data_IF_068101073031
#
_entry.id   IF_068101073031
#
_cell.length_a   1.000
_cell.length_b   1.000
_cell.length_c   1.000
_cell.angle_alpha   90.00
_cell.angle_beta   90.00
_cell.angle_gamma   90.00
#
_symmetry.space_group_name_H-M   'P 1'
#
loop_
_entity.id
_entity.type
_entity.pdbx_description
1 polymer ?
#
# COMPACT_ATOMS: atom_id res chain seq x y z
N UNK A 1 -8.45 4.72 5.14
CA UNK A 1 -7.22 4.99 4.30
C UNK A 1 -6.70 6.12 5.34
N UNK A 2 -5.10 5.46 6.01
CA UNK A 2 -4.33 6.50 6.80
C UNK A 2 -4.24 7.17 6.39
N UNK A 3 -4.42 7.73 4.72
CA UNK A 3 -3.98 9.12 4.01
C UNK A 3 -5.12 10.19 4.16
N UNK A 4 -6.68 9.70 4.76
CA UNK A 4 -7.10 10.48 5.38
C UNK A 4 -7.32 12.04 5.63
N UNK A 5 -6.42 11.80 7.09
CA UNK A 5 -6.23 12.86 7.33
C UNK A 5 -5.10 14.18 7.12
N UNK A 6 -4.43 13.27 6.25
CA UNK A 6 -3.44 14.26 5.24
C UNK A 6 -4.45 15.29 3.73
N UNK A 7 -4.96 14.21 3.44
CA UNK A 7 -6.03 14.43 2.26
C UNK A 7 -6.70 16.21 2.96
N UNK A 8 -7.45 15.85 3.74
CA UNK A 8 -8.38 17.03 4.35
C UNK A 8 -7.63 17.81 5.34
N UNK A 9 -6.66 17.60 5.31
CA UNK A 9 -5.56 18.75 5.83
C UNK A 9 -4.88 19.78 4.57
N UNK A 10 -4.43 18.58 3.79
CA UNK A 10 -3.74 19.76 2.24
C UNK A 10 -4.95 19.56 1.25
N UNK A 11 -6.55 19.89 1.73
CA UNK A 11 -7.56 20.18 1.07
C UNK A 11 -7.50 19.55 -0.50
N UNK A 12 -7.21 18.15 -0.69
CA UNK A 12 -6.48 17.37 -1.60
C UNK A 12 -7.95 17.19 -2.54
N UNK A 13 -7.98 17.82 -3.48
CA UNK A 13 -9.65 17.39 -4.44
C UNK A 13 -9.57 16.60 -5.53
N UNK A 14 -8.26 16.54 -6.06
CA UNK A 14 -7.56 15.34 -7.14
C UNK A 14 -7.78 14.14 -6.39
N UNK A 15 -7.76 13.03 -7.50
CA UNK A 15 -7.55 11.93 -7.29
C UNK A 15 -6.46 11.40 -6.60
N UNK A 16 -6.60 10.19 -5.78
CA UNK A 16 -5.17 10.06 -5.00
C UNK A 16 -4.78 8.73 -5.48
N UNK A 17 -3.39 8.12 -5.20
CA UNK A 17 -3.23 6.55 -5.85
C UNK A 17 -2.83 6.03 -4.08
N UNK A 18 -3.64 5.21 -3.65
CA UNK A 18 -3.37 4.67 -2.48
C UNK A 18 -3.30 3.09 -2.11
N UNK A 19 -3.19 2.88 -1.32
CA UNK A 19 -2.89 0.63 -1.36
C UNK A 19 -1.55 0.54 -1.98
N UNK A 20 -0.82 1.13 -2.24
CA UNK A 20 0.57 0.42 -3.41
C UNK A 20 0.08 0.73 -4.76
N UNK A 21 -0.60 1.60 -4.99
CA UNK A 21 -1.81 1.42 -6.76
C UNK A 21 -2.35 0.82 -7.04
N UNK A 22 -3.35 -0.28 -6.23
CA UNK A 22 -4.65 -0.95 -5.83
C UNK A 22 -5.45 -0.19 -6.05
N UNK A 23 -5.84 1.12 -5.36
CA UNK A 23 -6.92 1.81 -5.51
C UNK A 23 -6.48 3.27 -5.72
N UNK A 24 -7.26 4.07 -7.01
CA UNK A 24 -7.43 5.61 -7.24
C UNK A 24 -8.75 5.94 -6.45
N UNK A 25 -8.80 6.58 -5.91
CA UNK A 25 -9.82 7.42 -4.94
C UNK A 25 -9.83 9.05 -5.24
N UNK A 26 -11.30 9.12 -6.02
CA UNK A 26 -11.50 10.57 -6.02
C UNK A 26 -12.38 11.01 -4.20
N UNK A 27 -11.31 11.73 -4.01
CA UNK A 27 -12.27 12.69 -2.85
C UNK A 27 -13.02 13.59 -2.89
N UNK A 28 -13.76 14.05 -3.83
CA UNK A 28 -14.40 14.62 -4.02
C UNK A 28 -15.89 13.97 -4.48
N UNK A 29 -16.13 13.08 -5.24
CA UNK A 29 -17.19 12.04 -5.57
C UNK A 29 -17.11 11.12 -4.48
N UNK A 30 -16.26 10.75 -3.45
CA UNK A 30 -16.23 9.80 -2.68
C UNK A 30 -15.78 8.62 -3.04
N UNK A 31 -15.31 7.90 -4.12
CA UNK A 31 -15.50 6.80 -4.59
C UNK A 31 -14.19 6.27 -5.17
N UNK A 32 -13.97 5.15 -5.34
CA UNK A 32 -12.44 4.66 -5.78
C UNK A 32 -13.01 5.22 -7.76
N UNK A 33 -12.40 5.14 -8.32
CA UNK A 33 -12.36 5.50 -9.49
C UNK A 33 -11.54 4.15 -10.31
N UNK A 34 -10.87 3.66 -9.57
CA UNK A 34 -10.03 1.74 -9.57
C UNK A 34 -10.24 1.29 -7.97
N UNK A 35 -10.57 0.25 -8.37
CA UNK A 35 -10.19 -0.91 -6.96
C UNK A 35 -9.48 -1.97 -7.74
N UNK A 36 -8.48 -2.86 -7.45
CA UNK A 36 -8.49 -4.19 -7.43
C UNK A 36 -8.17 -4.88 -6.48
N UNK A 37 -8.29 -5.93 -6.48
CA UNK A 37 -9.04 -6.82 -5.22
C UNK A 37 -7.62 -7.78 -5.66
N UNK A 38 -7.25 -8.80 -4.38
CA UNK A 38 -6.44 -10.51 -4.67
C UNK A 38 -7.91 -11.25 -4.84
N UNK A 39 -7.26 -11.97 -5.85
CA UNK A 39 -8.49 -13.09 -6.25
C UNK A 39 -8.39 -13.88 -4.85
N UNK A 40 -9.71 -14.28 -5.14
CA UNK A 40 -9.67 -15.60 -3.76
C UNK A 40 -9.27 -16.48 -3.70
N UNK A 41 -8.68 -16.84 -4.42
CA UNK A 41 -7.94 -18.46 -4.26
C UNK A 41 -6.69 -18.11 -3.80
N UNK A 42 -5.79 -17.23 -4.60
CA UNK A 42 -4.18 -16.45 -4.66
C UNK A 42 -4.80 -15.70 -2.53
N UNK A 43 -5.49 -14.87 -2.32
CA UNK A 43 -5.86 -14.92 -0.88
C UNK A 43 -6.15 -15.37 -0.02
N UNK A 44 -6.78 -16.94 -0.12
CA UNK A 44 -7.05 -18.00 0.21
C UNK A 44 -5.65 -18.45 1.11
N UNK A 45 -4.84 -18.90 -0.67
CA UNK A 45 -3.39 -19.56 -0.13
C UNK A 45 -2.80 -18.56 0.76
N UNK A 46 -2.19 -17.32 0.43
CA UNK A 46 -1.60 -16.23 1.20
C UNK A 46 -1.96 -16.45 2.53
N UNK A 47 -3.25 -16.54 2.96
CA UNK A 47 -3.79 -16.46 4.20
C UNK A 47 -3.37 -17.94 5.10
N UNK A 48 -3.66 -19.11 4.42
CA UNK A 48 -3.13 -20.26 5.17
C UNK A 48 -1.72 -20.41 5.23
N UNK A 49 -0.79 -19.86 4.25
CA UNK A 49 0.94 -19.64 4.28
C UNK A 49 0.99 -18.51 5.52
N UNK A 50 0.37 -18.00 5.88
CA UNK A 50 1.14 -16.65 6.89
C UNK A 50 0.64 -17.58 7.96
N UNK A 51 -0.72 -18.21 8.11
CA UNK A 51 -1.06 -18.56 9.25
C UNK A 51 -0.08 -19.35 10.00
N UNK A 52 0.95 -19.99 9.55
CA UNK A 52 1.62 -20.83 9.39
C UNK A 52 2.94 -20.22 10.48
N UNK A 53 3.01 -18.72 10.64
CA UNK A 53 3.51 -18.17 11.48
C UNK A 53 2.53 -17.44 12.88
N UNK A 54 3.48 -16.98 13.65
CA UNK A 54 2.87 -16.39 14.73
C UNK A 54 1.96 -14.85 14.76
N UNK A 55 1.28 -14.89 13.57
CA UNK A 55 0.53 -13.92 13.41
C UNK A 55 -0.99 -13.23 13.40
N UNK A 56 -0.73 -11.93 13.56
CA UNK A 56 -2.12 -11.91 13.68
C UNK A 56 -3.16 -11.12 12.17
N UNK A 57 -3.44 -11.94 11.65
CA UNK A 57 -4.15 -11.46 10.21
C UNK A 57 -5.43 -10.41 10.47
N UNK A 58 -5.29 -9.81 9.29
CA UNK A 58 -6.30 -8.63 8.95
C UNK A 58 -7.33 -8.48 7.75
N UNK A 59 -8.09 -8.73 7.92
CA UNK A 59 -8.71 -9.15 5.82
C UNK A 59 -9.41 -7.55 5.59
N UNK A 60 -8.89 -6.66 4.79
CA UNK A 60 -9.58 -5.65 4.31
C UNK A 60 -10.77 -5.81 2.89
N UNK A 61 -11.69 -5.61 3.09
CA UNK A 61 -12.36 -5.77 1.99
C UNK A 61 -12.60 -4.80 0.45
N UNK A 62 -12.77 -3.49 1.19
CA UNK A 62 -13.17 -2.16 0.24
C UNK A 62 -12.47 -1.23 0.97
N UNK A 63 -11.78 -0.48 -0.13
CA UNK A 63 -11.77 1.38 0.40
C UNK A 63 -12.50 1.97 1.24
N UNK A 64 -13.42 1.69 1.28
CA UNK A 64 -14.39 2.66 1.92
C UNK A 64 -15.27 1.82 3.24
N UNK A 65 -15.19 0.31 3.38
CA UNK A 65 -15.04 -0.21 4.81
C UNK A 65 -14.15 -0.23 6.01
N UNK A 66 -14.90 1.04 6.57
CA UNK A 66 -13.70 1.47 7.76
C UNK A 66 -13.90 0.16 8.50
N UNK A 67 -13.99 -0.91 8.26
CA UNK A 67 -14.36 -2.89 9.41
C UNK A 67 -13.03 -3.21 8.73
N UNK A 68 -11.93 -3.93 9.58
CA UNK A 68 -10.87 -4.92 9.07
C UNK A 68 -11.60 -6.38 9.87
N UNK A 69 -11.38 -6.89 9.27
CA UNK A 69 -11.96 -8.68 9.84
C UNK A 69 -10.77 -9.45 9.96
N UNK A 70 -10.91 -9.91 11.00
CA UNK A 70 -10.09 -11.11 11.49
C UNK A 70 -10.35 -12.18 12.31
N UNK A 71 -10.06 -13.21 12.24
CA UNK A 71 -10.25 -14.64 12.99
C UNK A 71 -10.55 -14.51 14.25
N UNK A 72 -9.53 -13.58 14.78
CA UNK A 72 -9.65 -13.40 16.51
C UNK A 72 -9.17 -11.99 16.80
N UNK A 73 -10.16 -11.10 17.49
CA UNK A 73 -9.50 -9.95 18.01
C UNK A 73 -8.54 -10.32 19.07
N UNK A 74 -7.05 -10.05 18.58
CA UNK A 74 -5.86 -10.03 19.69
C UNK A 74 -5.08 -8.36 20.33
N UNK A 75 -4.53 -8.45 21.38
CA UNK A 75 -3.94 -6.84 21.73
C UNK A 75 -3.08 -6.40 20.61
N UNK A 76 -2.66 -7.16 19.60
CA UNK A 76 -1.91 -6.52 18.59
C UNK A 76 -3.34 -5.95 17.39
N UNK A 77 -3.57 -6.47 17.59
CA UNK A 77 -5.16 -6.08 16.13
C UNK A 77 -5.55 -4.56 17.12
N UNK A 78 -5.93 -4.53 18.40
CA UNK A 78 -6.82 -4.06 18.98
C UNK A 78 -6.08 -2.59 18.92
N UNK A 79 -4.34 -2.63 19.90
CA UNK A 79 -3.60 -1.77 19.45
C UNK A 79 -4.01 -0.66 17.69
N UNK A 80 -3.47 -1.52 17.14
CA UNK A 80 -3.36 -1.24 15.41
C UNK A 80 -5.06 -0.84 15.03
N UNK A 81 -6.03 -0.98 15.15
CA UNK A 81 -7.11 -0.31 14.77
C UNK A 81 -7.62 0.92 16.22
N UNK A 82 -7.00 1.10 16.66
CA UNK A 82 -7.25 1.78 17.64
C UNK A 82 -5.95 3.17 17.27
N UNK A 83 -5.14 3.21 16.61
CA UNK A 83 -4.43 3.82 16.39
C UNK A 83 -4.48 4.31 14.54
N UNK A 84 -5.18 3.67 13.99
CA UNK A 84 -5.52 3.91 12.66
C UNK A 84 -7.11 4.57 12.75
N UNK A 85 -7.48 4.30 13.88
CA UNK A 85 -9.01 4.84 13.72
C UNK A 85 -10.08 3.78 12.88
N UNK A 86 -9.97 2.70 12.97
CA UNK A 86 -10.52 1.68 12.47
C UNK A 86 -11.46 0.76 13.56
N UNK A 87 -12.33 0.12 12.65
CA UNK A 87 -13.08 -1.05 13.46
C UNK A 87 -12.51 -2.20 13.22
N UNK A 88 -12.51 -3.54 14.01
CA UNK A 88 -12.28 -4.45 14.10
C UNK A 88 -13.46 -5.56 14.61
N UNK A 89 -13.75 -6.89 13.40
CA UNK A 89 -14.83 -7.34 12.94
C UNK A 89 -14.48 -8.96 13.24
N UNK A 90 -14.95 -9.77 14.75
CA UNK A 90 -14.12 -11.12 14.65
C UNK A 90 -15.03 -12.11 13.39
N UNK A 91 -14.28 -12.95 12.82
CA UNK A 91 -15.11 -13.99 11.68
C UNK A 91 -14.36 -15.03 12.25
N UNK A 92 -14.82 -15.63 12.73
CA UNK A 92 -13.66 -17.03 12.84
C UNK A 92 -13.61 -17.86 11.70
N UNK A 93 -14.07 -18.23 10.76
CA UNK A 93 -14.12 -18.75 9.47
C UNK A 93 -14.29 -17.65 8.41
N UNK A 94 -12.80 -17.04 7.92
CA UNK A 94 -12.74 -16.38 6.98
C UNK A 94 -13.10 -16.89 5.83
N UNK A 95 -13.06 -17.98 5.22
CA UNK A 95 -13.04 -18.90 4.01
C UNK A 95 -14.22 -17.89 3.00
N UNK A 96 -15.22 -17.23 3.32
CA UNK A 96 -15.94 -16.65 2.54
C UNK A 96 -15.66 -15.15 2.43
N UNK A 97 -15.02 -14.39 3.13
CA UNK A 97 -14.41 -13.01 2.86
C UNK A 97 -13.31 -13.77 2.20
N UNK A 98 -12.38 -14.21 2.55
CA UNK A 98 -11.33 -14.49 0.90
C UNK A 98 -11.61 -14.67 -0.25
N UNK A 99 -12.53 -15.97 -0.26
CA UNK A 99 -13.08 -16.60 -1.42
C UNK A 99 -13.83 -14.92 -2.15
N UNK A 100 -14.23 -13.99 -1.77
CA UNK A 100 -14.92 -12.72 -2.21
C UNK A 100 -13.77 -12.04 -3.20
N UNK A 101 -12.71 -12.16 -3.04
CA UNK A 101 -11.13 -11.21 -3.26
C UNK A 101 -11.70 -10.17 -2.09
N UNK A 102 -10.27 -10.28 -1.47
CA UNK A 102 -10.20 -8.78 -0.51
C UNK A 102 -9.39 -7.82 -1.16
N UNK A 103 -9.30 -6.72 -0.90
CA UNK A 103 -8.69 -5.51 -1.49
C UNK A 103 -7.12 -5.67 -1.01
N UNK A 104 -6.90 -5.90 0.17
CA UNK A 104 -5.54 -6.51 0.97
C UNK A 104 -6.25 -7.16 2.21
N UNK A 105 -4.57 -8.11 2.54
CA UNK A 105 -4.58 -8.79 3.77
C UNK A 105 -3.31 -8.04 4.26
N UNK A 106 -3.31 -7.93 5.61
CA UNK A 106 -2.32 -7.31 6.83
C UNK A 106 -1.89 -8.69 7.62
N UNK A 107 -0.99 -8.91 8.00
CA UNK A 107 -0.38 -9.73 8.91
C UNK A 107 0.96 -8.77 9.94
N UNK A 108 0.03 -8.75 10.95
CA UNK A 108 0.90 -8.50 12.23
C UNK A 108 1.58 -9.43 12.95
N UNK A 109 2.82 -9.29 12.86
CA UNK A 109 3.97 -9.92 13.88
C UNK A 109 5.40 -9.49 14.47
N UNK A 110 5.61 -10.07 15.06
CA UNK A 110 7.24 -10.11 15.32
C UNK A 110 8.16 -9.27 14.39
N UNK A 111 9.45 -8.96 14.85
CA UNK A 111 10.12 -7.94 13.53
C UNK A 111 11.14 -9.28 13.46
N UNK A 112 11.09 -10.45 14.11
CA UNK A 112 12.71 -11.35 13.90
C UNK A 112 11.59 -12.51 12.74
N UNK A 113 10.34 -12.57 12.78
CA UNK A 113 9.67 -13.48 11.86
C UNK A 113 9.09 -12.68 10.54
N UNK A 114 9.37 -11.42 10.44
CA UNK A 114 8.92 -10.89 9.04
C UNK A 114 9.38 -11.29 8.30
N UNK A 115 10.79 -11.21 7.96
CA UNK A 115 11.88 -11.78 6.63
C UNK A 115 11.42 -13.15 6.56
N UNK A 116 11.00 -14.17 6.92
CA UNK A 116 10.99 -15.41 6.58
C UNK A 116 9.48 -15.70 6.69
N UNK A 117 8.76 -14.77 6.89
CA UNK A 117 7.01 -15.20 6.47
C UNK A 117 7.14 -13.97 4.98
N UNK A 118 7.90 -12.89 4.85
CA UNK A 118 8.15 -12.16 3.10
C UNK A 118 8.31 -13.66 2.64
N UNK A 119 9.33 -14.10 2.58
CA UNK A 119 10.15 -15.08 1.39
C UNK A 119 8.94 -16.44 1.50
N UNK A 120 8.74 -16.72 2.42
CA UNK A 120 7.54 -17.61 1.96
C UNK A 120 6.31 -17.48 1.45
N UNK A 121 6.27 -16.51 1.68
CA UNK A 121 4.79 -15.87 0.66
C UNK A 121 5.03 -15.60 -0.62
N UNK A 122 6.42 -15.11 -0.91
CA UNK A 122 6.96 -14.87 -2.06
C UNK A 122 7.04 -16.15 -2.85
N UNK A 123 6.94 -17.20 -1.98
CA UNK A 123 7.66 -18.66 -2.88
C UNK A 123 6.06 -19.43 -2.95
N UNK A 124 5.44 -19.23 -1.85
CA UNK A 124 4.54 -20.33 -2.28
C UNK A 124 2.98 -19.40 -2.57
N UNK A 125 2.92 -18.54 -2.82
CA UNK A 125 2.16 -17.19 -3.94
C UNK A 125 2.97 -16.24 -4.28
N UNK A 126 3.69 -16.79 -4.92
CA UNK A 126 4.06 -15.33 -6.44
C UNK A 126 3.20 -14.51 -7.14
N UNK A 127 1.89 -15.00 -7.36
CA UNK A 127 0.94 -14.31 -8.07
C UNK A 127 0.90 -12.80 -7.56
N UNK A 128 1.06 -13.04 -5.80
CA UNK A 128 0.18 -11.91 -5.24
C UNK A 128 1.55 -10.83 -4.75
N UNK A 129 1.46 -9.57 -5.10
CA UNK A 129 2.13 -8.48 -4.36
C UNK A 129 2.60 -8.73 -2.76
N UNK A 130 3.43 -9.09 -2.23
CA UNK A 130 3.80 -8.87 -0.89
C UNK A 130 4.85 -7.85 -0.35
N UNK A 131 4.17 -7.16 0.24
CA UNK A 131 5.22 -5.84 1.07
C UNK A 131 5.17 -5.82 2.51
N UNK A 132 6.37 -5.53 2.57
CA UNK A 132 6.89 -4.71 3.72
C UNK A 132 6.12 -3.22 4.26
N UNK A 133 5.56 -3.45 5.27
CA UNK A 133 4.84 -2.03 5.60
C UNK A 133 5.47 -1.51 6.42
N UNK A 134 5.70 -2.18 7.73
CA UNK A 134 6.49 -1.44 8.33
C UNK A 134 7.85 -2.76 9.19
N UNK A 135 7.69 -2.56 10.01
CA UNK A 135 9.18 -3.37 11.40
C UNK A 135 8.28 -4.75 10.90
N UNK A 136 7.05 -4.63 11.72
CA UNK A 136 5.89 -6.03 12.38
C UNK A 136 4.92 -6.11 11.30
N UNK A 137 5.13 -5.18 10.38
CA UNK A 137 4.07 -5.70 9.29
C UNK A 137 4.29 -6.02 7.41
N UNK A 138 3.49 -6.90 7.17
CA UNK A 138 3.56 -7.31 5.94
C UNK A 138 2.03 -7.11 5.04
N UNK A 139 1.81 -6.79 3.94
CA UNK A 139 1.25 -6.53 3.39
C UNK A 139 1.06 -7.75 2.22
N UNK A 140 -0.35 -8.54 1.78
CA UNK A 140 -0.17 -9.18 0.90
C UNK A 140 -1.62 -8.28 0.02
N UNK A 141 -1.56 -7.94 -1.15
CA UNK A 141 -1.74 -7.25 -2.01
C UNK A 141 -2.05 -7.88 -3.51
N UNK A 142 -3.16 -7.09 -4.54
CA UNK A 142 -3.44 -7.52 -5.49
C UNK A 142 -2.28 -7.94 -6.35
N UNK A 143 -2.34 -8.56 -7.47
CA UNK A 143 -0.97 -9.12 -8.28
C UNK A 143 -0.62 -8.09 -9.04
N UNK A 144 0.69 -7.74 -9.27
CA UNK A 144 1.09 -7.00 -10.30
C UNK A 144 0.82 -5.44 -9.72
N UNK A 145 0.84 -5.29 -8.75
CA UNK A 145 0.77 -3.55 -8.45
C UNK A 145 2.21 -3.23 -8.09
N UNK A 146 2.17 -1.57 -8.20
CA UNK A 146 2.67 -0.91 -7.95
C UNK A 146 2.81 0.55 -7.65
N UNK A 147 3.52 1.43 -7.06
CA UNK A 147 2.88 2.99 -7.06
C UNK A 147 3.04 3.64 -8.35
N UNK A 148 3.98 2.98 -9.44
CA UNK A 148 4.06 3.59 -10.71
C UNK A 148 2.92 2.87 -11.49
N UNK A 149 2.48 1.67 -11.22
CA UNK A 149 1.55 1.78 -11.97
C UNK A 149 -0.17 2.09 -11.66
N UNK A 150 0.09 2.51 -10.36
CA UNK A 150 -0.79 3.42 -9.75
C UNK A 150 -1.17 4.61 -10.32
N UNK A 151 0.40 5.39 -10.21
CA UNK A 151 0.56 6.74 -11.24
C UNK A 151 0.37 6.54 -12.55
N UNK A 152 0.96 5.29 -13.66
CA UNK A 152 0.44 5.61 -14.94
C UNK A 152 -0.72 5.53 -15.00
N UNK A 153 -1.85 4.77 -14.44
CA UNK A 153 -3.24 4.72 -14.54
C UNK A 153 -3.69 5.81 -14.52
N UNK A 154 -3.69 6.61 -12.94
CA UNK A 154 -4.58 8.08 -12.87
C UNK A 154 -3.50 8.84 -14.01
N UNK A 155 -2.65 9.02 -14.68
CA UNK A 155 -1.99 10.10 -15.60
C UNK A 155 -2.74 9.68 -16.86
N UNK A 156 -3.24 8.48 -17.67
CA UNK A 156 -4.01 8.01 -18.38
C UNK A 156 -5.45 8.47 -18.24
N UNK A 157 -5.88 8.33 -17.38
CA UNK A 157 -7.49 8.92 -16.65
C UNK A 157 -7.64 10.18 -16.92
N UNK A 158 -6.35 11.03 -16.49
CA UNK A 158 -6.20 12.67 -16.18
C UNK A 158 -6.03 13.04 -17.34
N UNK A 159 -5.94 12.39 -18.67
CA UNK A 159 -4.87 12.86 -20.34
C UNK A 159 -3.49 13.23 -19.80
N UNK A 160 -2.70 13.25 -18.97
CA UNK A 160 -1.47 13.58 -18.46
C UNK A 160 -0.68 12.40 -18.77
N UNK A 161 0.19 13.60 -19.72
CA UNK A 161 1.12 11.97 -20.19
C UNK A 161 2.47 12.23 -19.13
N UNK A 162 2.96 10.87 -18.65
CA UNK A 162 3.94 10.64 -17.72
C UNK A 162 5.02 11.45 -17.75
N UNK A 163 5.52 11.72 -18.97
CA UNK A 163 6.67 12.95 -18.81
C UNK A 163 5.75 14.43 -18.17
N UNK A 164 5.10 14.82 -18.14
CA UNK A 164 4.66 15.48 -17.57
C UNK A 164 4.65 15.08 -15.81
N UNK A 165 5.40 14.53 -14.93
CA UNK A 165 5.33 14.05 -13.62
C UNK A 165 5.79 14.46 -13.33
N UNK A 166 5.91 14.53 -11.64
CA UNK A 166 7.22 14.80 -10.76
C UNK A 166 6.64 13.39 -9.99
N UNK A 167 8.04 12.65 -9.79
CA UNK A 167 7.45 11.42 -8.29
C UNK A 167 8.45 11.76 -7.05
N UNK A 168 8.21 11.80 -6.22
CA UNK A 168 8.94 11.65 -4.82
C UNK A 168 9.33 10.29 -4.37
N UNK A 169 9.86 9.82 -3.51
CA UNK A 169 10.39 9.05 -3.42
C UNK A 169 11.57 8.38 -1.93
N UNK A 170 11.34 7.61 -0.92
CA UNK A 170 12.46 7.00 -0.01
C UNK A 170 12.64 5.80 0.24
N UNK A 171 11.78 4.83 -0.76
CA UNK A 171 12.10 3.64 0.00
C UNK A 171 12.22 2.56 -1.54
N UNK A 172 12.44 1.10 -1.41
CA UNK A 172 12.43 0.62 -2.61
C UNK A 172 10.86 0.62 -3.69
N UNK A 173 9.76 0.76 -2.63
CA UNK A 173 8.43 0.18 -3.19
C UNK A 173 8.54 1.67 -3.62
N UNK A 174 9.15 2.96 -3.55
CA UNK A 174 8.71 4.02 -4.66
C UNK A 174 9.19 3.78 -6.24
N UNK A 175 10.39 3.36 -5.92
CA UNK A 175 11.14 2.91 -7.31
C UNK A 175 10.51 2.93 -8.64
N UNK A 176 9.25 2.29 -9.21
CA UNK A 176 9.12 1.81 -10.21
C UNK A 176 7.61 3.45 -10.52
N UNK A 177 7.55 4.10 -9.68
CA UNK A 177 7.12 4.95 -9.56
C UNK A 177 8.04 6.15 -10.03
N UNK A 178 9.25 6.41 -9.34
CA UNK A 178 10.54 7.08 -9.46
C UNK A 178 10.64 6.95 -10.94
N UNK A 179 10.93 6.17 -11.29
CA UNK A 179 11.58 5.62 -13.10
C UNK A 179 10.68 5.49 -13.91
N UNK A 180 9.25 5.71 -13.87
CA UNK A 180 8.34 5.92 -14.63
C UNK A 180 7.98 7.40 -14.83
N UNK A 181 7.90 8.65 -13.80
CA UNK A 181 8.20 9.26 -13.85
C UNK A 181 8.53 10.42 -14.88
N UNK A 182 8.05 11.42 -15.49
CA UNK A 182 8.89 12.76 -15.98
C UNK A 182 10.16 13.19 -15.36
N UNK A 183 10.06 13.36 -14.39
CA UNK A 183 11.38 13.30 -13.00
C UNK A 183 11.04 12.96 -11.74
N UNK A 184 12.20 12.03 -11.76
CA UNK A 184 12.12 11.13 -10.46
C UNK A 184 13.13 11.90 -9.72
N UNK A 185 12.27 11.80 -7.98
CA UNK A 185 13.36 12.45 -7.14
C UNK A 185 13.62 11.20 -5.96
N UNK A 186 14.57 11.14 -4.97
CA UNK A 186 14.76 9.90 -4.37
C UNK A 186 15.00 11.47 -3.11
N UNK A 187 14.71 11.07 -1.72
CA UNK A 187 14.99 11.77 -0.78
C UNK A 187 16.44 10.90 -0.48
N UNK A 188 17.14 11.87 0.60
CA UNK A 188 18.85 11.50 0.71
C UNK A 188 18.69 10.80 1.92
N UNK A 189 17.81 10.74 3.25
CA UNK A 189 17.22 10.00 4.23
C UNK A 189 16.92 8.45 3.65
N UNK A 190 16.22 8.41 2.19
CA UNK A 190 15.99 7.19 2.55
C UNK A 190 16.75 5.90 2.02
N UNK A 191 16.25 4.46 1.19
CA UNK A 191 17.10 3.55 0.83
C UNK A 191 17.95 3.86 0.25
N UNK A 192 19.39 3.78 0.49
CA UNK A 192 20.57 3.81 -0.73
C UNK A 192 20.42 3.72 -1.74
N UNK A 193 19.97 2.30 -1.66
CA UNK A 193 19.27 1.96 -3.39
C UNK A 193 18.51 2.78 -4.32
N UNK A 194 17.18 3.56 -3.52
CA UNK A 194 16.51 4.32 -4.61
C UNK A 194 17.41 5.15 -5.41
N UNK A 195 18.42 5.88 -4.89
CA UNK A 195 19.24 7.12 -4.97
C UNK A 195 19.50 6.91 -6.77
N UNK A 196 19.90 5.31 -7.26
CA UNK A 196 20.22 5.01 -8.34
C UNK A 196 18.85 5.46 -9.75
N UNK A 197 18.41 5.15 -8.98
CA UNK A 197 16.68 5.20 -10.01
C UNK A 197 16.11 6.15 -9.99
N UNK A 198 16.78 8.26 -8.80
CA UNK A 198 15.74 8.84 -9.96
C UNK A 198 17.33 10.21 -10.28
N UNK A 199 16.75 10.79 -11.18
CA UNK A 199 17.56 11.40 -11.40
C UNK A 199 17.83 13.03 -11.01
N UNK A 200 17.05 13.14 -9.90
CA UNK A 200 17.96 14.10 -8.73
C UNK A 200 17.79 13.27 -7.13
N UNK A 201 18.83 13.36 -6.30
CA UNK A 201 18.68 13.44 -5.05
C UNK A 201 18.88 14.77 -4.71
N UNK A 202 17.54 14.84 -3.18
CA UNK A 202 17.58 16.30 -2.76
C UNK A 202 17.54 15.37 -0.99
N UNK A 203 18.10 16.90 -0.05
CA UNK A 203 17.89 16.67 1.31
C UNK A 203 17.15 16.60 2.16
N UNK A 204 15.89 17.43 1.86
CA UNK A 204 14.76 17.75 2.80
C UNK A 204 13.75 18.57 1.73
N UNK A 205 12.69 18.27 2.18
CA UNK A 205 11.64 19.13 1.92
C UNK A 205 11.75 20.64 1.04
N UNK A 206 12.61 21.16 1.82
CA UNK A 206 13.46 22.66 1.34
C UNK A 206 13.36 22.68 -0.18
N UNK A 207 14.20 21.60 -0.01
CA UNK A 207 15.39 21.38 -1.54
C UNK A 207 14.65 20.99 -2.48
N UNK A 208 13.62 20.10 -1.80
CA UNK A 208 12.06 19.92 -2.94
C UNK A 208 11.79 20.52 -3.35
N UNK A 209 10.78 21.88 -2.91
CA UNK A 209 10.16 22.55 -3.05
C UNK A 209 10.82 23.99 -3.86
N UNK A 210 12.10 23.74 -3.38
CA UNK A 210 12.67 25.00 -4.68
C UNK A 210 13.08 24.35 -5.60
N UNK A 211 13.70 22.93 -6.17
CA UNK A 211 13.40 22.33 -7.17
C UNK A 211 12.42 22.60 -7.85
N UNK A 212 10.92 22.58 -7.61
CA UNK A 212 9.80 22.39 -8.46
C UNK A 212 9.36 24.21 -8.19
N UNK A 213 9.88 24.84 -7.94
CA UNK A 213 9.61 26.79 -8.03
C UNK A 213 8.23 26.82 -6.90
N UNK A 214 7.87 25.78 -6.25
CA UNK A 214 6.40 25.95 -5.53
C UNK A 214 6.47 26.84 -4.05
N UNK A 215 5.98 28.15 -4.56
CA UNK A 215 5.97 29.22 -3.79
C UNK A 215 5.02 28.97 -2.80
#
# INVERSE_FOLDING_TARGET
ASARPYMEELKVRTPVVIYHGAVVYDPVQARPLRELHIPGREARRAFVTAQRFPVHPQIYRAVDDPTVYTPRITPPIEAFVSNENLRAEEVPNPDALLSTGPLKLLFIGEADIIPDLIATLRESVPEVTTVRAARNYVEVLPPGISKGDGLAWLCDHLGIPLSLTVAVGDQESDRDMIERAGLGVAMMEGDPAIRSHAQVVVKSVIELRDLLDLR
#
